data_IF_422026739720
#
_entry.id   IF_422026739720
#
_cell.length_a   1.000
_cell.length_b   1.000
_cell.length_c   1.000
_cell.angle_alpha   90.00
_cell.angle_beta   90.00
_cell.angle_gamma   90.00
#
_symmetry.space_group_name_H-M   'P 1'
#
loop_
_entity.id
_entity.type
_entity.pdbx_description
1 polymer ?
#
# COMPACT_ATOMS: atom_id res chain seq x y z
N UNK A 1 16.62 -7.19 -11.94
CA UNK A 1 15.46 -6.62 -13.07
C UNK A 1 13.76 -6.83 -12.59
N UNK A 2 13.13 -5.61 -13.07
CA UNK A 2 11.49 -6.32 -13.08
C UNK A 2 11.34 -6.96 -14.11
N UNK A 3 10.66 -8.47 -13.25
CA UNK A 3 10.26 -10.12 -13.75
C UNK A 3 8.89 -10.12 -13.53
N UNK A 4 8.59 -11.20 -14.82
CA UNK A 4 7.12 -11.55 -14.47
C UNK A 4 6.56 -11.76 -13.03
N UNK A 5 7.48 -12.71 -12.24
CA UNK A 5 7.56 -13.67 -11.25
C UNK A 5 6.91 -12.13 -10.30
N UNK A 6 7.85 -11.35 -9.70
CA UNK A 6 7.65 -10.36 -9.10
C UNK A 6 6.23 -9.62 -9.07
N UNK A 7 6.06 -9.20 -10.19
CA UNK A 7 4.90 -8.98 -10.76
C UNK A 7 3.09 -10.10 -10.45
N UNK A 8 3.97 -11.05 -10.44
CA UNK A 8 2.76 -12.32 -10.13
C UNK A 8 2.57 -12.10 -8.50
N UNK A 9 3.69 -11.86 -7.92
CA UNK A 9 3.41 -12.20 -6.83
C UNK A 9 3.36 -10.91 -6.28
N UNK A 10 3.61 -9.68 -5.99
CA UNK A 10 2.58 -8.58 -5.91
C UNK A 10 1.15 -8.42 -5.89
N UNK A 11 0.63 -8.77 -7.31
CA UNK A 11 -0.36 -8.66 -7.78
C UNK A 11 -1.37 -9.43 -6.54
N UNK A 12 -0.75 -10.90 -6.59
CA UNK A 12 -1.45 -11.89 -5.68
C UNK A 12 -1.68 -11.37 -4.77
N UNK A 13 -0.45 -11.03 -3.97
CA UNK A 13 -0.34 -10.53 -2.95
C UNK A 13 -1.77 -9.20 -2.23
N UNK A 14 -1.66 -8.38 -3.39
CA UNK A 14 -2.23 -6.89 -3.18
C UNK A 14 -4.13 -7.63 -2.99
N UNK A 15 -4.20 -8.64 -4.06
CA UNK A 15 -5.19 -9.10 -3.90
C UNK A 15 -5.93 -9.80 -2.99
N UNK A 16 -4.92 -10.42 -2.47
CA UNK A 16 -5.40 -11.09 -0.69
C UNK A 16 -5.58 -10.20 0.36
N UNK A 17 -4.78 -9.10 0.35
CA UNK A 17 -4.55 -8.15 1.48
C UNK A 17 -5.81 -6.70 0.88
N UNK A 18 -6.11 -6.70 0.26
CA UNK A 18 -6.87 -5.51 -0.22
C UNK A 18 -8.54 -6.54 0.52
N UNK A 19 -8.85 -7.64 0.32
CA UNK A 19 -9.59 -8.62 0.57
C UNK A 19 -9.86 -8.52 2.40
N UNK A 20 -8.68 -8.94 2.74
CA UNK A 20 -8.78 -8.50 4.47
C UNK A 20 -9.19 -7.13 4.81
N UNK A 21 -8.42 -6.20 4.22
CA UNK A 21 -8.76 -5.05 4.72
C UNK A 21 -9.99 -4.24 4.84
N UNK A 22 -10.63 -4.97 3.85
CA UNK A 22 -12.61 -4.50 3.96
C UNK A 22 -13.47 -4.68 4.66
N UNK A 23 -12.51 -5.56 5.68
CA UNK A 23 -13.27 -6.33 6.90
C UNK A 23 -12.57 -5.60 7.81
N UNK A 24 -11.47 -4.70 7.90
CA UNK A 24 -10.20 -4.48 8.77
C UNK A 24 -11.10 -2.78 9.94
N UNK A 25 -11.05 -3.17 11.10
CA UNK A 25 -10.99 -1.69 12.02
C UNK A 25 -9.63 -1.50 12.47
N UNK A 26 -8.67 -0.63 11.53
CA UNK A 26 -7.72 -0.39 12.04
C UNK A 26 -7.38 0.55 13.25
N UNK A 27 -8.08 1.25 13.76
CA UNK A 27 -8.45 2.08 14.81
C UNK A 27 -9.21 1.50 15.95
N UNK A 28 -7.86 1.13 17.01
CA UNK A 28 -8.78 0.43 18.19
C UNK A 28 -9.57 1.32 19.41
N UNK A 29 -9.48 2.45 19.04
CA UNK A 29 -10.59 3.54 19.54
C UNK A 29 -11.78 3.54 19.36
N UNK A 30 -12.52 2.90 17.85
CA UNK A 30 -13.57 3.27 17.51
C UNK A 30 -13.99 1.41 17.76
N UNK A 31 -13.05 0.42 18.61
CA UNK A 31 -13.84 -0.62 18.53
C UNK A 31 -13.89 -1.36 19.81
N UNK A 32 -16.02 -1.53 20.55
CA UNK A 32 -15.76 -1.33 21.67
C UNK A 32 -15.36 -2.35 22.60
N UNK A 33 -14.93 -3.31 21.97
CA UNK A 33 -14.23 -4.12 23.12
C UNK A 33 -12.69 -3.71 22.98
N UNK A 34 -12.00 -3.11 22.40
CA UNK A 34 -10.91 -2.66 23.03
C UNK A 34 -10.34 -2.40 24.58
N UNK A 35 -9.47 -3.03 25.11
CA UNK A 35 -8.97 -2.07 26.51
C UNK A 35 -8.83 -0.94 26.54
N UNK A 36 -9.13 -0.39 27.71
CA UNK A 36 -9.04 1.38 27.59
C UNK A 36 -7.90 1.89 27.23
N UNK A 37 -6.56 1.16 27.96
CA UNK A 37 -5.51 1.69 27.81
C UNK A 37 -5.29 1.91 26.03
N UNK A 38 -5.52 0.53 25.47
CA UNK A 38 -5.45 1.12 24.14
C UNK A 38 -5.90 2.25 23.17
N UNK A 39 -7.47 2.52 23.95
CA UNK A 39 -8.06 3.72 23.28
C UNK A 39 -7.18 4.85 23.66
N UNK A 40 -6.64 4.89 24.48
CA UNK A 40 -5.71 6.29 25.07
C UNK A 40 -4.41 6.71 24.30
N UNK A 41 -4.10 5.49 24.01
CA UNK A 41 -2.48 5.54 23.37
C UNK A 41 -3.39 5.51 21.58
N UNK A 42 -4.40 4.89 21.01
CA UNK A 42 -4.41 5.25 19.52
C UNK A 42 -4.99 5.80 19.40
N UNK A 43 -5.55 7.43 19.55
CA UNK A 43 -6.24 8.12 18.61
C UNK A 43 -6.03 7.60 17.61
N UNK A 44 -7.20 8.59 16.46
CA UNK A 44 -7.41 8.38 15.25
C UNK A 44 -6.16 8.50 14.41
N UNK A 45 -5.77 9.74 14.80
CA UNK A 45 -4.13 10.19 14.26
C UNK A 45 -3.05 8.98 14.40
N UNK A 46 -2.84 8.56 15.86
CA UNK A 46 -1.86 7.95 16.10
C UNK A 46 -2.17 6.18 14.98
N UNK A 47 -3.45 5.78 15.15
CA UNK A 47 -3.74 4.53 14.52
C UNK A 47 -3.64 5.16 13.04
N UNK A 48 -3.91 6.01 12.21
CA UNK A 48 -3.38 6.23 10.53
C UNK A 48 -1.97 5.98 10.41
N UNK A 49 -1.02 6.48 11.43
CA UNK A 49 0.72 6.62 11.10
C UNK A 49 0.88 4.97 12.17
N UNK A 50 0.38 4.23 12.74
CA UNK A 50 0.70 2.75 12.87
C UNK A 50 0.43 2.28 11.88
N UNK A 51 -0.33 2.53 11.47
CA UNK A 51 -1.13 1.62 10.04
C UNK A 51 -0.32 1.68 8.74
N UNK A 52 -0.05 3.19 8.70
CA UNK A 52 1.49 2.97 7.77
C UNK A 52 2.44 2.45 7.79
N UNK A 53 3.08 2.36 9.37
CA UNK A 53 4.18 1.69 9.73
C UNK A 53 4.38 0.19 8.96
N UNK A 54 3.00 -0.33 9.64
CA UNK A 54 2.46 -1.52 9.40
C UNK A 54 2.15 -2.02 7.91
N UNK A 55 2.13 -1.58 7.37
CA UNK A 55 1.50 -1.93 5.72
C UNK A 55 2.79 -1.25 5.20
N UNK A 56 4.26 -0.57 5.26
CA UNK A 56 5.11 -0.33 4.63
C UNK A 56 5.81 -1.62 4.66
N UNK A 57 5.50 -2.33 6.11
CA UNK A 57 6.32 -3.66 6.66
C UNK A 57 5.72 -4.70 5.77
N UNK A 58 4.39 -4.63 5.51
CA UNK A 58 3.25 -5.87 5.26
C UNK A 58 4.04 -6.27 4.06
N UNK A 59 4.31 -5.30 2.98
CA UNK A 59 4.19 -4.88 1.45
C UNK A 59 5.85 -4.93 1.38
N UNK A 60 6.76 -4.66 2.59
CA UNK A 60 7.99 -4.70 2.19
C UNK A 60 8.44 -6.01 2.08
N UNK A 61 7.78 -7.30 3.08
CA UNK A 61 8.49 -8.77 2.24
C UNK A 61 8.03 -9.12 1.46
N UNK A 62 6.81 -9.29 0.33
CA UNK A 62 6.74 -9.81 -0.56
C UNK A 62 7.86 -9.00 -1.34
N UNK A 63 7.56 -7.74 -1.67
CA UNK A 63 8.82 -7.09 -2.20
C UNK A 63 10.00 -7.43 -2.47
N UNK A 64 10.55 -7.73 -0.88
CA UNK A 64 12.10 -8.50 -0.88
C UNK A 64 11.91 -9.70 -1.57
N UNK A 65 10.74 -10.34 -1.36
CA UNK A 65 10.69 -12.05 -2.17
C UNK A 65 10.88 -11.61 -3.66
N UNK A 66 10.26 -10.48 -4.13
CA UNK A 66 9.94 -10.67 -5.34
C UNK A 66 11.26 -9.67 -5.91
N UNK A 67 11.87 -9.04 -5.19
CA UNK A 67 13.57 -8.69 -6.04
C UNK A 67 14.57 -9.04 -5.79
N UNK A 68 14.40 -9.95 -4.79
CA UNK A 68 16.01 -10.56 -3.90
C UNK A 68 16.49 -10.07 -3.30
N UNK A 69 16.34 -8.90 -2.91
CA UNK A 69 17.06 -7.62 -2.32
C UNK A 69 16.43 -6.77 -0.80
N UNK A 70 17.09 -6.75 -0.12
CA UNK A 70 16.71 -5.97 1.07
C UNK A 70 16.25 -5.07 0.47
N UNK A 71 17.11 -3.98 0.02
CA UNK A 71 17.06 -2.43 -0.20
C UNK A 71 17.76 -2.45 -1.36
N UNK A 72 16.70 -2.38 -2.31
CA UNK A 72 17.01 -1.82 -3.93
C UNK A 72 15.66 -0.71 -4.47
N UNK A 73 16.64 -0.35 -5.50
CA UNK A 73 15.38 0.06 -6.67
C UNK A 73 14.03 -0.69 -7.27
N UNK A 74 14.78 -2.00 -7.31
CA UNK A 74 13.66 -3.00 -7.54
C UNK A 74 12.63 -3.18 -6.46
N UNK A 75 13.09 -3.21 -5.50
CA UNK A 75 12.46 -3.49 -3.72
C UNK A 75 11.21 -1.97 -4.03
N UNK A 76 12.01 -0.88 -3.95
CA UNK A 76 11.25 0.26 -3.93
C UNK A 76 10.36 0.21 -4.78
N UNK A 77 10.34 -0.16 -6.03
CA UNK A 77 9.49 -0.36 -7.20
C UNK A 77 8.32 -1.35 -7.00
N UNK A 78 8.18 -2.41 -6.62
CA UNK A 78 7.73 -3.47 -6.40
C UNK A 78 6.79 -2.86 -4.89
N UNK A 79 7.64 -2.45 -3.92
CA UNK A 79 6.49 -2.27 -2.69
C UNK A 79 5.51 -0.92 -3.14
N UNK A 80 6.16 -0.29 -3.91
CA UNK A 80 5.20 1.08 -4.81
C UNK A 80 3.58 0.19 -5.80
N UNK A 81 4.77 -0.72 -6.28
CA UNK A 81 3.77 -1.70 -7.10
C UNK A 81 2.85 -2.31 -6.77
N UNK A 82 3.09 -2.90 -5.75
CA UNK A 82 1.88 -3.89 -4.49
C UNK A 82 0.84 -3.03 -4.09
N UNK A 83 1.10 -1.57 -3.76
CA UNK A 83 0.31 -0.83 -2.90
C UNK A 83 -0.67 -0.16 -4.02
N UNK A 84 0.18 0.35 -5.06
CA UNK A 84 -0.93 0.93 -5.74
C UNK A 84 -2.12 -0.54 -6.60
N UNK A 85 -1.40 -1.36 -6.45
CA UNK A 85 -2.35 -2.64 -7.12
C UNK A 85 -3.04 -2.50 -6.06
N UNK A 86 -2.67 -2.74 -4.74
CA UNK A 86 -3.88 -2.66 -3.56
C UNK A 86 -5.03 -2.19 -3.02
N UNK A 87 -4.51 -0.69 -3.54
CA UNK A 87 -5.90 0.58 -3.59
C UNK A 87 -6.62 0.34 -4.79
N UNK A 88 -6.24 -0.22 -5.84
CA UNK A 88 -7.06 -0.39 -7.02
C UNK A 88 -7.72 -1.64 -6.78
N UNK A 89 -7.37 -2.67 -6.43
CA UNK A 89 -8.03 -3.75 -5.98
C UNK A 89 -9.39 -3.29 -4.90
N UNK A 90 -8.93 -2.65 -4.25
CA UNK A 90 -9.56 -2.61 -2.55
C UNK A 90 -10.82 -1.39 -3.54
N UNK A 91 -10.52 -0.75 -4.04
CA UNK A 91 -11.68 -0.02 -4.55
C UNK A 91 -13.12 -0.45 -5.79
N UNK A 92 -12.24 -1.41 -5.81
CA UNK A 92 -13.03 -2.56 -7.43
C UNK A 92 -13.88 -3.77 -6.59
N UNK A 93 -13.29 -3.89 -5.48
CA UNK A 93 -14.32 -4.52 -4.26
C UNK A 93 -15.28 -4.32 -3.12
N UNK A 94 -14.74 -3.00 -2.86
CA UNK A 94 -15.62 -2.20 -2.22
C UNK A 94 -16.59 -1.53 -2.77
N UNK A 95 -16.53 -1.11 -4.48
CA UNK A 95 -17.92 -0.51 -5.24
C UNK A 95 -17.55 0.63 -4.68
N UNK A 96 -16.89 1.62 -4.11
CA UNK A 96 -16.95 2.96 -3.90
C UNK A 96 -16.19 3.93 -4.84
N UNK A 97 -16.96 4.91 -4.78
CA UNK A 97 -15.72 6.27 -5.43
C UNK A 97 -14.64 6.57 -4.37
N UNK A 98 -13.34 7.09 -4.76
CA UNK A 98 -12.82 7.05 -3.50
C UNK A 98 -13.38 8.71 -2.98
N UNK A 99 -14.09 8.80 -2.01
CA UNK A 99 -14.20 10.06 -1.52
C UNK A 99 -14.07 10.21 -0.02
N UNK A 100 -13.41 9.53 0.65
CA UNK A 100 -12.94 9.85 2.36
C UNK A 100 -12.59 8.52 2.85
N UNK A 101 -12.62 7.65 2.23
CA UNK A 101 -11.92 6.34 3.20
C UNK A 101 -11.01 5.45 2.34
N UNK A 102 -10.16 5.09 2.68
CA UNK A 102 -9.40 4.76 4.30
C UNK A 102 -8.41 5.23 4.62
N UNK A 103 -7.49 6.71 4.05
CA UNK A 103 -6.55 7.32 4.45
C UNK A 103 -6.54 8.99 4.29
N UNK A 104 -6.50 9.70 4.97
CA UNK A 104 -5.77 11.43 4.94
C UNK A 104 -5.31 11.61 3.80
N UNK A 105 -5.51 11.54 2.75
CA UNK A 105 -5.03 11.74 1.35
C UNK A 105 -5.79 13.08 1.03
N UNK A 106 -5.33 14.23 0.27
CA UNK A 106 -5.92 14.91 -0.76
C UNK A 106 -6.65 14.23 -1.94
N UNK A 107 -8.02 14.25 -1.96
CA UNK A 107 -9.04 13.54 -2.98
C UNK A 107 -9.33 14.87 -3.76
N UNK A 108 -9.52 14.74 -5.31
CA UNK A 108 -9.62 15.76 -5.81
C UNK A 108 -11.09 15.47 -7.05
N UNK A 109 -12.25 16.06 -7.26
CA UNK A 109 -12.82 15.38 -8.09
C UNK A 109 -12.72 13.82 -7.86
N UNK A 110 -12.66 12.88 -6.97
CA UNK A 110 -13.11 11.91 -7.07
C UNK A 110 -11.66 11.29 -7.55
N UNK A 111 -10.20 11.72 -7.69
CA UNK A 111 -9.07 11.49 -7.88
C UNK A 111 -8.66 11.42 -6.57
N UNK A 112 -8.05 10.46 -6.00
CA UNK A 112 -7.06 10.08 -5.07
C UNK A 112 -5.54 10.94 -5.47
N UNK A 113 -4.89 11.57 -5.11
CA UNK A 113 -3.76 12.55 -5.14
C UNK A 113 -2.98 11.39 -5.43
N UNK A 114 -2.26 10.67 -4.03
CA UNK A 114 -1.23 10.20 -3.38
C UNK A 114 -1.46 8.78 -4.48
N UNK A 115 -2.54 8.02 -5.27
CA UNK A 115 -2.34 7.35 -5.90
C UNK A 115 -1.74 7.89 -7.61
N UNK A 116 -2.07 8.88 -8.04
CA UNK A 116 -1.88 9.27 -9.39
C UNK A 116 -0.21 9.74 -8.96
N UNK A 117 0.42 10.32 -7.59
CA UNK A 117 1.93 10.06 -7.47
C UNK A 117 2.42 8.72 -7.13
N UNK A 118 1.80 8.00 -6.79
CA UNK A 118 2.53 6.57 -6.94
C UNK A 118 2.56 6.16 -8.13
N UNK A 119 1.73 6.57 -8.82
CA UNK A 119 1.86 5.96 -10.69
C UNK A 119 3.38 6.83 -10.44
N UNK A 120 3.07 7.77 -10.97
CA UNK A 120 3.92 8.42 -11.46
C UNK A 120 5.40 7.63 -11.16
N UNK A 121 5.97 7.71 -9.85
CA UNK A 121 7.14 7.39 -9.45
C UNK A 121 7.39 5.78 -10.21
N UNK A 122 6.06 5.52 -10.40
CA UNK A 122 6.48 3.85 -10.31
C UNK A 122 6.87 3.92 -11.96
N UNK A 123 6.41 4.55 -12.36
CA UNK A 123 7.11 5.12 -14.11
C UNK A 123 8.45 5.65 -13.94
N UNK A 124 8.52 6.47 -13.46
CA UNK A 124 9.65 7.07 -13.19
C UNK A 124 10.60 5.90 -12.78
N UNK A 125 10.54 5.19 -11.84
CA UNK A 125 11.35 4.24 -11.49
C UNK A 125 11.60 3.16 -12.20
N UNK A 126 10.92 2.82 -12.85
CA UNK A 126 10.44 1.74 -13.71
C UNK A 126 11.62 1.82 -15.04
N UNK A 127 11.66 3.13 -15.46
CA UNK A 127 12.18 4.20 -16.56
C UNK A 127 14.16 3.87 -15.94
N UNK A 128 14.13 4.41 -14.89
CA UNK A 128 15.70 4.44 -14.42
C UNK A 128 16.53 2.89 -14.17
N UNK A 129 16.12 1.65 -13.63
CA UNK A 129 16.05 0.68 -13.39
C UNK A 129 16.48 0.42 -14.91
N UNK A 130 15.21 0.30 -15.65
CA UNK A 130 16.10 -0.20 -16.99
C UNK A 130 17.18 0.94 -17.83
N UNK A 131 17.33 1.80 -17.50
CA UNK A 131 18.73 2.40 -17.76
C UNK A 131 19.70 2.08 -17.10
N UNK A 132 19.72 1.61 -15.91
CA UNK A 132 20.56 1.23 -15.40
C UNK A 132 21.18 -0.14 -15.51
N UNK A 133 20.06 -0.76 -15.83
CA UNK A 133 20.64 -2.44 -16.48
C UNK A 133 21.05 -2.30 -17.93
N UNK A 134 21.47 -1.21 -19.15
CA UNK A 134 21.64 -1.12 -19.97
C UNK A 134 23.16 -0.35 -20.04
N UNK A 135 23.52 0.36 -18.60
CA UNK A 135 24.58 0.58 -18.84
C UNK A 135 25.78 -0.76 -18.09
#
# INVERSE_FOLDING_TARGET
>A
MINRRGIIIMTIFSIFYAMLELGMVWDPSQISTSPKWMKDIFTPFVSLYFYRIIYIVLFGFPSYLASGKLLSLETIWYIIYGSTMEDIIYWIFDLHIPYSWAWFYPVYLGIPIDDVISVIILILLGKKIKIELKR
#
